data_IF_271406526768
#
_entry.id   IF_271406526768
#
_cell.length_a   1.000
_cell.length_b   1.000
_cell.length_c   1.000
_cell.angle_alpha   90.00
_cell.angle_beta   90.00
_cell.angle_gamma   90.00
#
_symmetry.space_group_name_H-M   'P 1'
#
loop_
_entity.id
_entity.type
_entity.pdbx_description
1 polymer ?
#
# COMPACT_ATOMS: atom_id res chain seq x y z
N UNK A 1 -10.56 -27.08 70.02
CA UNK A 1 -11.25 -26.15 69.88
C UNK A 1 -11.34 -24.91 69.42
N UNK A 2 -12.13 -24.20 67.59
CA UNK A 2 -11.89 -23.31 67.37
C UNK A 2 -10.47 -22.98 66.37
N UNK A 3 -10.51 -23.11 65.10
CA UNK A 3 -11.34 -22.41 63.61
C UNK A 3 -10.76 -21.17 64.02
N UNK A 4 -9.82 -21.46 62.58
CA UNK A 4 -10.37 -19.88 61.28
C UNK A 4 -9.83 -18.61 61.56
N UNK A 5 -8.74 -17.85 61.18
CA UNK A 5 -8.73 -17.66 59.52
C UNK A 5 -7.14 -16.67 59.23
N UNK A 6 -6.36 -16.84 58.09
CA UNK A 6 -5.88 -16.76 57.10
C UNK A 6 -5.44 -14.75 56.80
N UNK A 7 -4.68 -13.98 56.62
CA UNK A 7 -4.05 -12.99 55.84
C UNK A 7 -2.52 -12.75 55.74
N UNK A 8 -2.59 -13.51 55.02
CA UNK A 8 -0.78 -13.20 54.25
C UNK A 8 -1.01 -12.54 53.16
N UNK A 9 -0.58 -11.50 53.11
CA UNK A 9 -0.53 -10.58 51.66
C UNK A 9 0.68 -11.26 51.00
N UNK A 10 0.49 -12.05 49.54
CA UNK A 10 1.67 -12.63 49.10
C UNK A 10 1.77 -11.37 47.90
N UNK A 11 2.82 -10.34 47.72
CA UNK A 11 3.52 -9.34 46.81
C UNK A 11 4.12 -10.15 46.33
N UNK A 12 3.46 -11.11 45.02
CA UNK A 12 4.25 -11.42 43.71
C UNK A 12 5.03 -10.28 42.82
N UNK A 13 6.49 -10.16 43.28
CA UNK A 13 7.11 -9.17 42.26
C UNK A 13 7.39 -10.11 41.46
N UNK A 14 7.22 -9.49 39.91
CA UNK A 14 7.34 -10.27 38.45
C UNK A 14 9.19 -9.69 38.17
N UNK A 15 10.05 -10.30 38.20
CA UNK A 15 11.46 -10.28 38.13
C UNK A 15 11.72 -10.26 36.70
N UNK A 16 11.40 -9.63 35.96
CA UNK A 16 11.90 -9.50 34.41
C UNK A 16 13.37 -9.79 34.31
N UNK A 17 13.98 -11.16 33.78
CA UNK A 17 15.61 -11.12 33.45
C UNK A 17 15.89 -10.66 32.68
N UNK A 18 16.38 -9.12 32.48
CA UNK A 18 17.09 -8.69 31.51
C UNK A 18 18.24 -9.09 31.16
N UNK A 19 18.59 -9.91 30.31
CA UNK A 19 20.05 -10.43 29.97
C UNK A 19 20.17 -9.25 28.98
N UNK A 20 21.30 -8.24 29.48
CA UNK A 20 22.09 -7.21 28.57
C UNK A 20 22.66 -8.50 27.75
N UNK A 21 22.65 -8.04 26.26
CA UNK A 21 23.49 -8.27 25.20
C UNK A 21 23.49 -6.49 24.78
N UNK A 22 25.03 -6.24 25.17
CA UNK A 22 25.17 -4.35 25.15
C UNK A 22 24.78 -4.50 23.33
N UNK A 23 23.91 -3.99 22.89
CA UNK A 23 24.06 -3.12 21.65
C UNK A 23 24.41 -1.85 21.51
N UNK A 24 25.86 -2.00 21.04
CA UNK A 24 26.36 -0.59 20.72
C UNK A 24 25.92 -0.03 19.64
N UNK A 25 25.21 1.11 19.67
CA UNK A 25 24.25 2.09 19.10
C UNK A 25 25.32 3.30 18.45
N UNK A 26 25.79 2.71 17.32
CA UNK A 26 26.22 4.35 16.40
C UNK A 26 25.45 4.59 15.99
N UNK A 27 24.54 5.65 15.65
CA UNK A 27 24.44 6.98 15.10
C UNK A 27 23.86 6.80 13.76
N UNK A 28 22.76 7.32 13.67
CA UNK A 28 22.66 8.19 12.67
C UNK A 28 23.37 8.47 11.13
N UNK A 29 22.46 8.55 9.96
CA UNK A 29 22.60 8.90 8.63
C UNK A 29 23.61 8.64 8.10
N UNK A 30 23.46 7.53 6.95
CA UNK A 30 24.03 6.85 5.84
C UNK A 30 23.83 6.02 5.27
N UNK A 31 23.23 6.05 4.11
CA UNK A 31 23.01 4.91 3.27
C UNK A 31 23.44 3.70 3.64
N UNK A 32 22.89 3.01 3.81
CA UNK A 32 22.98 1.37 4.27
C UNK A 32 23.13 0.61 2.53
N UNK A 33 24.03 0.78 1.68
CA UNK A 33 24.21 -0.29 0.98
C UNK A 33 24.08 -2.04 1.62
N UNK A 34 23.12 -2.73 1.14
CA UNK A 34 22.93 -3.78 1.38
C UNK A 34 23.68 -4.57 0.19
N UNK A 35 24.56 -5.15 0.52
CA UNK A 35 25.20 -6.18 -0.30
C UNK A 35 25.22 -7.24 -0.71
N UNK A 36 23.84 -8.10 -1.42
CA UNK A 36 23.70 -9.40 -2.10
C UNK A 36 24.69 -9.94 -2.42
N UNK A 37 24.84 -11.60 -2.33
CA UNK A 37 25.87 -12.45 -2.02
C UNK A 37 26.09 -12.81 -3.81
N UNK A 38 25.66 -11.74 -4.77
CA UNK A 38 26.22 -12.22 -6.23
C UNK A 38 26.68 -10.78 -6.85
N UNK A 39 27.06 -9.93 -5.91
CA UNK A 39 28.30 -8.54 -6.60
C UNK A 39 27.50 -7.73 -7.43
N UNK A 40 25.81 -7.51 -7.26
CA UNK A 40 24.92 -6.58 -8.18
C UNK A 40 25.06 -5.72 -6.56
N UNK A 41 25.25 -4.45 -7.86
CA UNK A 41 25.01 -3.30 -6.74
C UNK A 41 23.80 -3.00 -6.32
N UNK A 42 23.19 -2.38 -5.42
CA UNK A 42 21.92 -2.69 -4.79
C UNK A 42 21.75 -0.87 -5.44
N UNK A 43 21.15 -1.35 -6.35
CA UNK A 43 20.11 -0.04 -7.21
C UNK A 43 18.73 0.16 -5.94
N UNK A 44 18.54 1.49 -6.40
CA UNK A 44 17.39 2.16 -5.17
C UNK A 44 16.67 0.86 -5.08
N UNK A 45 16.71 0.69 -3.54
CA UNK A 45 14.87 0.00 -3.50
C UNK A 45 13.38 0.32 -3.05
N UNK A 46 12.39 0.25 -3.64
CA UNK A 46 11.43 0.35 -3.16
C UNK A 46 11.12 0.49 -1.67
N UNK A 47 11.00 1.70 -1.25
CA UNK A 47 10.47 1.80 0.07
C UNK A 47 9.13 2.62 0.02
N UNK A 48 8.31 1.88 0.47
CA UNK A 48 6.79 2.18 0.88
C UNK A 48 6.37 2.63 2.47
N UNK A 49 5.80 2.93 3.10
CA UNK A 49 5.58 3.97 3.87
C UNK A 49 4.04 3.27 4.50
N UNK A 50 3.34 2.76 4.00
CA UNK A 50 1.51 2.67 4.14
C UNK A 50 1.48 2.09 5.68
N UNK A 51 2.53 0.82 6.13
CA UNK A 51 2.76 -0.13 6.74
C UNK A 51 2.50 0.74 8.42
N UNK A 52 3.89 1.54 8.25
CA UNK A 52 4.48 2.46 9.69
C UNK A 52 3.69 3.42 9.59
N UNK A 53 2.62 3.96 8.77
CA UNK A 53 1.74 5.09 8.48
C UNK A 53 0.50 4.44 9.32
N UNK A 54 0.35 3.25 9.09
CA UNK A 54 -0.84 2.76 9.52
C UNK A 54 -0.64 2.33 11.27
N UNK A 55 0.16 1.83 11.34
CA UNK A 55 0.83 2.10 12.58
C UNK A 55 1.17 2.85 13.85
N UNK A 56 1.23 3.94 13.19
CA UNK A 56 1.79 5.34 13.56
C UNK A 56 0.08 5.96 13.65
N UNK A 57 -0.99 5.81 12.79
CA UNK A 57 -2.13 5.98 13.33
C UNK A 57 -3.34 5.05 14.28
N UNK A 58 -2.77 3.87 14.21
CA UNK A 58 -3.32 2.91 15.44
C UNK A 58 -2.93 3.92 16.57
N UNK A 59 -1.64 4.14 16.79
CA UNK A 59 -1.14 4.32 18.18
C UNK A 59 -1.57 5.33 18.54
N UNK A 60 -1.82 6.40 17.50
CA UNK A 60 -2.76 8.07 17.72
C UNK A 60 -4.13 7.73 17.95
N UNK A 61 -4.65 6.50 17.93
CA UNK A 61 -6.00 6.70 17.62
C UNK A 61 -6.81 4.96 18.01
N UNK A 62 -6.85 4.20 19.13
CA UNK A 62 -7.05 3.18 19.39
C UNK A 62 -8.55 2.51 18.51
N UNK A 63 -9.34 3.84 18.46
CA UNK A 63 -10.42 3.56 17.91
C UNK A 63 -10.91 3.09 16.46
N UNK A 64 -9.38 2.71 15.45
CA UNK A 64 -8.97 2.78 14.05
C UNK A 64 -9.25 1.68 14.19
N UNK A 65 -8.45 0.45 15.09
CA UNK A 65 -8.56 -0.63 15.57
C UNK A 65 -9.74 -1.56 15.05
N UNK A 66 -10.84 -1.13 16.03
CA UNK A 66 -12.09 -1.34 15.52
C UNK A 66 -12.68 -0.82 14.30
N UNK A 67 -12.57 -0.12 13.64
CA UNK A 67 -13.09 0.75 12.47
C UNK A 67 -12.46 -0.43 11.70
N UNK A 68 -10.93 -1.20 11.62
CA UNK A 68 -10.57 -2.15 10.77
C UNK A 68 -11.25 -3.04 10.89
N UNK A 69 -11.12 -3.60 12.03
CA UNK A 69 -12.08 -5.08 12.31
C UNK A 69 -13.29 -5.12 11.47
N UNK A 70 -14.18 -4.04 11.69
CA UNK A 70 -15.34 -3.45 11.23
C UNK A 70 -15.15 -3.79 9.13
N UNK A 71 -14.42 -3.21 9.12
CA UNK A 71 -14.44 -3.22 7.62
C UNK A 71 -13.79 -4.43 6.54
N UNK A 72 -12.88 -5.56 7.36
CA UNK A 72 -12.68 -6.43 7.36
C UNK A 72 -13.52 -7.92 7.23
N UNK A 73 -14.38 -7.42 8.54
CA UNK A 73 -15.62 -8.43 8.60
C UNK A 73 -16.70 -8.16 7.77
N UNK A 74 -16.82 -6.61 6.57
CA UNK A 74 -17.58 -6.76 5.82
C UNK A 74 -16.99 -6.97 4.37
N UNK A 75 -15.92 -6.82 4.31
CA UNK A 75 -14.94 -7.37 2.98
C UNK A 75 -15.37 -9.00 3.58
N UNK A 76 -14.61 -9.77 4.27
CA UNK A 76 -14.82 -11.05 3.98
C UNK A 76 -16.35 -11.73 3.73
N UNK A 77 -17.66 -10.95 4.34
CA UNK A 77 -18.71 -11.14 4.33
C UNK A 77 -18.85 -10.98 2.96
N UNK A 78 -18.44 -9.78 2.23
CA UNK A 78 -18.80 -9.60 0.69
C UNK A 78 -18.09 -10.76 -0.03
N UNK A 79 -16.62 -10.97 0.42
CA UNK A 79 -16.34 -11.67 -0.78
C UNK A 79 -17.20 -13.02 -0.43
N UNK A 80 -17.75 -13.45 0.74
CA UNK A 80 -18.27 -14.96 0.69
C UNK A 80 -19.58 -15.17 -0.15
N UNK A 81 -20.58 -13.70 -0.06
CA UNK A 81 -21.13 -13.93 -1.17
C UNK A 81 -21.20 -13.65 -2.33
N UNK A 82 -19.86 -13.00 -3.41
CA UNK A 82 -19.82 -13.71 -4.28
C UNK A 82 -19.17 -15.46 -4.59
N UNK A 83 -18.96 -15.90 -3.97
CA UNK A 83 -18.73 -17.30 -3.99
C UNK A 83 -19.94 -18.47 -4.05
N UNK A 84 -19.78 -19.26 -5.10
CA UNK A 84 -21.46 -20.14 -5.42
C UNK A 84 -21.62 -20.99 -4.38
N UNK A 85 -23.27 -20.85 -4.57
CA UNK A 85 -23.73 -21.27 -3.15
C UNK A 85 -23.51 -23.35 -3.00
N UNK A 86 -22.42 -23.62 -3.86
CA UNK A 86 -22.36 -25.12 -3.60
C UNK A 86 -20.65 -25.22 -3.97
N UNK A 87 -20.34 -24.20 -4.29
CA UNK A 87 -18.26 -24.44 -4.26
C UNK A 87 -17.50 -25.02 -2.76
N UNK A 88 -17.30 -26.30 -2.84
CA UNK A 88 -16.04 -26.78 -1.95
C UNK A 88 -15.18 -25.89 -1.11
N UNK A 89 -15.23 -24.67 -1.17
CA UNK A 89 -13.93 -23.83 -1.13
C UNK A 89 -12.75 -23.57 -2.33
N UNK A 90 -12.91 -24.23 -3.64
CA UNK A 90 -12.30 -24.14 -4.62
C UNK A 90 -12.27 -23.57 -5.65
N UNK A 91 -14.07 -23.00 -5.63
CA UNK A 91 -13.59 -22.18 -6.61
C UNK A 91 -13.92 -20.64 -6.73
N UNK A 92 -13.58 -19.93 -8.04
CA UNK A 92 -13.22 -18.46 -7.47
C UNK A 92 -14.60 -17.45 -7.64
N UNK A 93 -14.80 -17.16 -6.63
CA UNK A 93 -15.84 -15.68 -6.72
C UNK A 93 -16.33 -14.84 -7.76
N UNK A 94 -17.66 -14.89 -8.10
CA UNK A 94 -17.80 -14.34 -9.30
C UNK A 94 -17.32 -12.65 -9.36
N UNK A 95 -16.97 -12.45 -10.17
CA UNK A 95 -16.32 -11.28 -10.88
C UNK A 95 -16.61 -10.09 -11.08
N UNK A 96 -17.96 -10.55 -11.71
CA UNK A 96 -17.74 -9.64 -12.88
C UNK A 96 -19.01 -7.87 -11.80
N UNK A 97 -18.33 -7.17 -11.63
CA UNK A 97 -18.80 -5.68 -11.42
C UNK A 97 -19.51 -4.86 -12.59
N UNK A 98 -20.11 -3.78 -12.87
CA UNK A 98 -19.81 -2.77 -13.32
C UNK A 98 -18.60 -2.01 -12.79
N UNK A 99 -18.21 -1.53 -14.22
CA UNK A 99 -16.68 -0.70 -13.81
C UNK A 99 -16.86 0.82 -12.94
N UNK A 100 -16.16 1.01 -11.81
CA UNK A 100 -15.97 2.19 -11.22
C UNK A 100 -15.22 3.19 -11.80
N UNK A 101 -15.81 4.43 -11.41
CA UNK A 101 -14.85 5.35 -12.10
C UNK A 101 -14.29 5.91 -10.90
N UNK A 102 -12.76 5.88 -10.50
CA UNK A 102 -13.00 6.81 -9.34
C UNK A 102 -12.32 8.49 -9.57
N UNK A 103 -13.24 9.32 -9.64
CA UNK A 103 -12.38 10.84 -9.12
C UNK A 103 -11.25 11.25 -8.56
N UNK A 104 -10.06 11.80 -9.36
CA UNK A 104 -9.13 11.91 -8.42
C UNK A 104 -9.08 13.33 -8.47
N UNK A 105 -8.12 14.07 -7.06
CA UNK A 105 -7.58 15.37 -7.72
C UNK A 105 -5.75 15.11 -7.25
N UNK A 106 -5.00 15.78 -8.15
CA UNK A 106 -3.50 15.32 -7.55
C UNK A 106 -3.16 17.32 -7.24
N UNK A 107 -2.53 16.64 -6.36
CA UNK A 107 -1.69 18.06 -5.38
C UNK A 107 -0.68 18.02 -5.11
N UNK A 108 0.02 19.13 -6.24
CA UNK A 108 1.69 19.04 -6.53
C UNK A 108 2.20 20.62 -5.45
N UNK A 109 3.12 19.83 -4.59
CA UNK A 109 3.81 20.90 -3.89
C UNK A 109 5.03 20.52 -3.92
N UNK A 110 5.67 21.74 -4.56
CA UNK A 110 6.79 22.07 -5.19
C UNK A 110 7.55 22.93 -4.75
N UNK A 111 9.31 22.59 -4.21
CA UNK A 111 10.22 23.59 -3.61
C UNK A 111 10.96 24.06 -5.23
N UNK A 112 10.96 23.13 -6.65
CA UNK A 112 11.61 23.68 -7.15
C UNK A 112 10.79 23.82 -8.37
N UNK A 113 11.52 23.84 -9.68
CA UNK A 113 11.20 23.82 -11.25
C UNK A 113 10.91 22.30 -11.31
N UNK A 114 11.58 21.89 -10.84
CA UNK A 114 11.30 19.88 -11.27
C UNK A 114 10.52 19.08 -10.63
N UNK A 115 10.11 19.76 -9.19
CA UNK A 115 9.21 19.34 -8.60
C UNK A 115 7.91 19.74 -8.67
N UNK A 116 8.17 20.65 -9.24
CA UNK A 116 6.12 21.34 -10.39
C UNK A 116 6.23 20.73 -11.79
N UNK A 117 6.14 19.30 -11.29
CA UNK A 117 5.96 17.98 -12.60
C UNK A 117 4.63 18.61 -13.32
N UNK A 118 4.91 18.31 -14.74
CA UNK A 118 4.01 18.91 -15.87
C UNK A 118 2.71 18.34 -16.32
N UNK A 119 1.60 18.84 -16.57
CA UNK A 119 0.48 18.05 -16.92
C UNK A 119 0.74 16.60 -17.24
N UNK A 120 1.83 16.78 -18.42
CA UNK A 120 1.63 16.19 -19.27
C UNK A 120 2.08 14.33 -18.06
N UNK A 121 3.19 14.37 -17.36
CA UNK A 121 3.64 13.74 -16.58
C UNK A 121 2.37 13.27 -15.71
N UNK A 122 1.44 13.83 -15.38
CA UNK A 122 0.22 14.06 -14.05
C UNK A 122 -0.88 12.64 -15.44
N UNK A 123 -0.94 13.21 -16.68
CA UNK A 123 -1.51 12.71 -17.33
C UNK A 123 -1.29 10.90 -17.82
N UNK A 124 -0.21 11.21 -17.94
CA UNK A 124 0.82 9.43 -17.96
C UNK A 124 0.74 8.85 -16.34
N UNK A 125 0.18 9.34 -15.74
CA UNK A 125 0.35 8.39 -14.02
C UNK A 125 -1.26 8.14 -14.52
N UNK A 126 -2.60 8.59 -15.01
CA UNK A 126 -3.74 8.54 -14.58
C UNK A 126 -3.83 7.24 -15.72
N UNK A 127 -2.83 7.31 -16.98
CA UNK A 127 -3.26 6.54 -18.35
C UNK A 127 -2.15 4.92 -17.67
N UNK A 128 -1.68 5.11 -16.55
CA UNK A 128 -0.83 3.64 -16.00
C UNK A 128 -1.99 2.97 -15.15
N UNK A 129 -2.96 3.88 -14.41
CA UNK A 129 -3.47 3.04 -12.52
C UNK A 129 -4.63 2.83 -13.89
N UNK A 130 -5.13 3.32 -14.98
CA UNK A 130 -6.01 2.90 -16.03
C UNK A 130 -5.36 1.49 -16.48
N UNK A 131 -4.50 1.47 -17.19
CA UNK A 131 -3.87 0.11 -17.58
C UNK A 131 -3.93 -1.00 -16.54
N UNK A 132 -3.08 -0.54 -15.68
CA UNK A 132 -2.96 -1.77 -14.33
C UNK A 132 -4.48 -1.81 -13.89
N UNK A 133 -5.21 -1.38 -13.44
CA UNK A 133 -6.30 -1.57 -12.67
C UNK A 133 -7.31 -2.53 -13.37
N UNK A 134 -7.14 -2.26 -14.72
CA UNK A 134 -8.30 -3.16 -15.91
C UNK A 134 -7.39 -3.98 -16.78
N UNK A 135 -6.20 -4.58 -16.05
CA UNK A 135 -5.25 -5.45 -16.65
C UNK A 135 -5.15 -5.10 -18.38
N UNK A 136 -5.15 -4.02 -18.77
CA UNK A 136 -4.73 -3.40 -20.38
C UNK A 136 -3.24 -3.00 -20.70
N UNK A 137 -2.44 -3.04 -19.51
CA UNK A 137 -1.19 -2.91 -19.21
C UNK A 137 0.26 -4.10 -20.13
N UNK A 138 0.56 -3.72 -20.86
CA UNK A 138 1.29 -4.42 -21.79
C UNK A 138 2.54 -5.33 -21.33
N UNK A 139 2.86 -5.21 -20.46
CA UNK A 139 3.83 -5.95 -19.88
C UNK A 139 3.26 -6.89 -18.92
N UNK A 140 1.55 -7.33 -19.68
CA UNK A 140 0.79 -8.58 -18.97
C UNK A 140 1.10 -10.00 -19.06
N UNK A 141 1.28 -9.70 -20.10
CA UNK A 141 2.14 -10.63 -20.87
C UNK A 141 2.78 -11.38 -20.77
N UNK A 142 3.88 -10.88 -19.33
CA UNK A 142 5.11 -11.39 -19.11
C UNK A 142 4.58 -12.23 -17.48
N UNK A 143 3.14 -12.53 -17.31
CA UNK A 143 2.86 -13.12 -16.01
C UNK A 143 3.41 -14.74 -16.11
N UNK A 144 4.04 -15.66 -15.35
CA UNK A 144 4.27 -16.67 -15.15
C UNK A 144 3.41 -17.34 -15.27
N UNK A 145 3.08 -18.52 -16.40
CA UNK A 145 1.69 -19.55 -16.38
C UNK A 145 0.88 -19.90 -15.37
N UNK A 146 2.34 -20.17 -14.53
CA UNK A 146 1.41 -20.71 -13.08
C UNK A 146 0.78 -19.85 -12.46
N UNK A 147 0.75 -17.98 -12.80
CA UNK A 147 -0.05 -17.42 -12.36
C UNK A 147 -0.97 -16.43 -13.11
N UNK A 148 -0.98 -16.95 -14.40
CA UNK A 148 -1.49 -16.52 -15.75
C UNK A 148 -3.51 -16.62 -15.64
N UNK A 149 -3.82 -17.68 -14.76
CA UNK A 149 -5.28 -17.55 -14.43
C UNK A 149 -5.56 -16.41 -13.20
N UNK A 150 -5.04 -16.03 -12.16
CA UNK A 150 -4.85 -15.25 -10.83
C UNK A 150 -5.04 -13.97 -11.53
N UNK A 151 -4.62 -13.43 -12.76
CA UNK A 151 -4.73 -12.44 -13.24
C UNK A 151 -6.11 -11.11 -13.22
N UNK A 152 -6.01 -10.47 -13.17
CA UNK A 152 -7.23 -9.75 -13.04
C UNK A 152 -7.29 -7.88 -13.40
N UNK A 153 -8.63 -7.46 -14.34
CA UNK A 153 -9.20 -6.56 -14.52
C UNK A 153 -10.07 -6.43 -13.14
N UNK A 154 -9.90 -5.28 -12.54
CA UNK A 154 -10.35 -4.86 -11.32
C UNK A 154 -11.55 -4.41 -11.50
N UNK A 155 -11.91 -4.07 -12.67
CA UNK A 155 -12.91 -3.42 -13.04
C UNK A 155 -12.94 -1.87 -12.22
N UNK A 156 -11.77 -1.13 -11.84
CA UNK A 156 -11.87 0.31 -11.45
C UNK A 156 -10.67 1.10 -12.50
N UNK A 157 -11.33 2.38 -12.79
CA UNK A 157 -11.11 3.49 -13.25
C UNK A 157 -10.26 4.64 -12.84
N UNK A 158 -9.58 5.93 -13.13
CA UNK A 158 -9.43 6.49 -12.96
C UNK A 158 -9.41 7.88 -13.41
N UNK A 159 -10.42 8.84 -13.09
CA UNK A 159 -10.54 10.43 -13.85
C UNK A 159 -10.18 11.46 -13.45
N UNK A 160 -9.35 12.24 -14.17
CA UNK A 160 -8.57 13.25 -13.52
C UNK A 160 -9.47 14.08 -13.44
N UNK A 161 -9.85 14.68 -12.03
CA UNK A 161 -10.74 15.74 -11.72
C UNK A 161 -10.06 17.49 -12.05
N UNK A 162 -8.92 16.86 -10.90
CA UNK A 162 -8.50 18.65 -11.11
C UNK A 162 -7.03 18.61 -10.53
N UNK A 163 -6.23 19.54 -10.56
CA UNK A 163 -4.77 19.66 -10.40
C UNK A 163 -4.43 20.73 -9.16
N UNK A 164 -4.05 20.35 -8.20
CA UNK A 164 -3.83 21.96 -7.55
C UNK A 164 -2.48 22.34 -7.55
N UNK A 165 -1.87 23.14 -7.39
CA UNK A 165 -0.01 23.39 -7.81
C UNK A 165 -0.33 24.45 -6.85
N UNK A 166 1.02 24.28 -5.60
CA UNK A 166 1.48 25.17 -4.46
C UNK A 166 2.65 24.43 -4.43
N UNK A 167 4.03 26.37 -4.66
CA UNK A 167 4.84 26.31 -4.06
C UNK A 167 4.78 26.31 -2.54
N UNK A 168 6.13 25.69 -2.12
CA UNK A 168 6.65 25.77 -0.47
C UNK A 168 7.70 26.08 -0.53
N UNK A 169 8.42 26.65 0.56
CA UNK A 169 10.19 26.60 0.49
C UNK A 169 10.45 26.22 1.18
N UNK A 170 9.33 24.69 1.97
CA UNK A 170 10.01 23.77 3.03
C UNK A 170 10.21 22.99 1.95
N UNK A 171 11.89 22.03 1.25
CA UNK A 171 12.12 21.43 0.55
C UNK A 171 12.15 19.63 1.28
N UNK A 172 11.60 19.31 2.19
CA UNK A 172 11.17 17.99 2.46
C UNK A 172 10.03 17.59 3.44
N UNK A 173 8.97 16.69 3.29
CA UNK A 173 8.07 16.45 4.07
C UNK A 173 7.82 15.56 4.87
N UNK A 174 8.31 13.96 4.91
CA UNK A 174 8.85 13.52 6.04
C UNK A 174 7.29 12.97 5.51
N UNK A 175 7.11 12.08 6.45
CA UNK A 175 5.66 11.33 6.56
C UNK A 175 4.86 11.35 7.48
N UNK A 176 4.70 12.82 8.52
CA UNK A 176 3.63 13.32 9.54
C UNK A 176 2.56 13.52 8.83
N UNK A 177 2.54 13.50 7.66
CA UNK A 177 0.95 14.33 6.78
C UNK A 177 0.85 15.86 6.76
N UNK A 178 2.15 16.32 6.85
CA UNK A 178 1.75 17.86 6.87
C UNK A 178 1.53 18.55 5.71
N UNK A 179 2.36 17.52 4.57
CA UNK A 179 1.85 17.90 3.13
C UNK A 179 0.00 18.08 2.85
N UNK A 180 -0.61 17.45 3.55
CA UNK A 180 -2.25 17.17 3.32
C UNK A 180 -2.71 18.36 4.31
N UNK A 181 -2.25 19.32 4.67
CA UNK A 181 -2.73 20.40 5.83
C UNK A 181 -1.88 21.67 5.47
N UNK A 182 -3.24 22.95 4.94
CA UNK A 182 -2.71 24.51 4.81
C UNK A 182 -2.41 24.78 5.46
N UNK A 183 -2.72 24.38 7.11
CA UNK A 183 -2.21 25.28 8.09
C UNK A 183 -0.47 24.71 7.95
N UNK A 184 0.39 23.77 7.87
CA UNK A 184 1.71 23.45 7.82
C UNK A 184 2.39 23.46 6.17
N UNK A 185 1.65 24.58 5.26
CA UNK A 185 2.13 24.75 4.45
C UNK A 185 1.70 23.90 3.32
N UNK A 186 0.95 22.63 3.35
CA UNK A 186 0.12 21.87 2.71
C UNK A 186 -0.82 22.00 1.96
N UNK A 187 -1.44 21.07 1.47
CA UNK A 187 -2.72 21.49 0.47
C UNK A 187 -3.84 20.38 0.87
N UNK A 188 -5.07 21.17 2.13
CA UNK A 188 -5.75 20.18 2.57
C UNK A 188 -6.57 19.53 1.63
N UNK A 189 -7.00 18.02 1.65
CA UNK A 189 -7.73 17.41 1.09
C UNK A 189 -9.02 17.94 0.42
N UNK A 190 -9.49 17.59 -0.68
CA UNK A 190 -10.81 18.46 -1.54
C UNK A 190 -11.97 17.22 -1.05
N UNK A 191 -12.60 17.00 -0.48
CA UNK A 191 -13.77 15.73 -0.37
C UNK A 191 -13.38 14.84 -0.59
N UNK A 192 -12.60 14.37 0.56
CA UNK A 192 -12.20 12.93 0.51
C UNK A 192 -13.36 11.51 0.73
N UNK A 193 -14.11 11.77 0.74
CA UNK A 193 -15.06 11.45 1.20
C UNK A 193 -15.56 10.49 -0.51
N UNK A 194 -15.74 11.38 -1.48
CA UNK A 194 -15.96 11.36 -2.95
C UNK A 194 -14.86 11.27 -4.07
N UNK A 195 -13.28 11.96 -3.10
CA UNK A 195 -12.27 12.06 -4.35
C UNK A 195 -10.74 11.23 -3.93
N UNK A 196 -10.20 10.45 -4.68
CA UNK A 196 -9.05 9.79 -4.41
C UNK A 196 -8.16 11.22 -4.57
N UNK A 197 -7.90 11.61 -3.34
CA UNK A 197 -6.61 12.60 -3.13
C UNK A 197 -5.20 11.85 -3.51
N UNK A 198 -4.48 12.88 -4.25
CA UNK A 198 -2.94 12.52 -4.27
C UNK A 198 -1.96 13.49 -4.09
N UNK A 199 -1.10 13.46 -2.90
CA UNK A 199 -0.17 14.64 -3.50
C UNK A 199 1.59 13.91 -3.72
N UNK A 200 1.84 15.11 -4.56
CA UNK A 200 3.14 15.19 -5.19
C UNK A 200 3.96 15.48 -4.41
N UNK A 201 5.30 15.63 -3.64
CA UNK A 201 5.84 16.35 -3.09
C UNK A 201 7.34 15.78 -2.45
N UNK A 202 8.39 16.29 -2.09
CA UNK A 202 9.82 15.33 -2.09
C UNK A 202 9.41 15.25 -0.20
N UNK A 203 9.23 13.57 -0.14
CA UNK A 203 8.61 12.85 1.23
C UNK A 203 9.87 13.04 1.53
N UNK A 204 11.68 12.65 1.19
CA UNK A 204 12.87 12.42 1.98
C UNK A 204 12.63 10.79 2.38
N UNK A 205 14.18 10.54 2.57
CA UNK A 205 14.44 9.00 3.53
C UNK A 205 14.72 8.32 2.09
N UNK A 206 14.58 8.44 1.18
CA UNK A 206 14.39 7.64 -0.04
C UNK A 206 12.77 7.33 -0.32
N UNK A 207 11.89 7.44 0.75
CA UNK A 207 10.85 7.13 0.61
C UNK A 207 9.98 7.34 -0.77
N UNK A 208 9.01 6.33 -1.47
CA UNK A 208 8.63 6.64 -2.97
C UNK A 208 7.12 7.11 -2.93
N UNK A 209 7.05 6.70 -1.62
CA UNK A 209 5.32 6.85 -1.54
C UNK A 209 4.60 6.43 -0.25
N UNK A 210 3.09 6.99 -0.18
CA UNK A 210 2.62 5.93 0.82
C UNK A 210 1.02 6.55 1.02
N UNK A 211 0.34 5.34 1.48
CA UNK A 211 -0.85 5.59 1.74
C UNK A 211 -1.48 5.57 2.92
N UNK A 212 -3.02 6.35 3.32
CA UNK A 212 -3.71 5.91 4.16
C UNK A 212 -4.92 4.63 3.95
N UNK A 213 -4.85 3.42 4.75
CA UNK A 213 -5.78 2.69 4.78
C UNK A 213 -6.86 3.19 5.19
N UNK A 214 -8.08 2.14 4.62
CA UNK A 214 -9.40 2.44 4.80
C UNK A 214 -10.03 2.53 6.61
N UNK A 215 -10.27 3.51 6.70
CA UNK A 215 -10.91 3.73 7.89
C UNK A 215 -9.95 4.77 8.84
N UNK A 216 -9.49 5.57 7.92
CA UNK A 216 -8.50 6.71 8.63
C UNK A 216 -8.86 7.86 9.03
N UNK A 217 -8.19 8.76 9.37
CA UNK A 217 -9.31 10.22 9.14
C UNK A 217 -9.51 11.01 7.79
N UNK A 218 -10.44 11.21 7.89
CA UNK A 218 -10.78 12.05 6.26
C UNK A 218 -10.15 13.03 6.13
N UNK A 219 -9.10 13.76 7.16
CA UNK A 219 -8.25 15.14 7.39
C UNK A 219 -6.77 14.67 6.37
N UNK A 220 -6.68 13.45 6.44
CA UNK A 220 -5.29 12.93 5.69
C UNK A 220 -5.41 11.71 5.07
N UNK A 221 -6.86 10.94 4.38
CA UNK A 221 -7.05 10.41 3.43
C UNK A 221 -6.58 10.83 1.90
N UNK A 222 -5.82 9.40 1.68
CA UNK A 222 -5.48 9.47 0.19
C UNK A 222 -4.02 9.12 -0.10
N UNK A 223 -3.15 9.63 -1.06
CA UNK A 223 -1.87 9.03 -1.30
C UNK A 223 -0.90 9.79 -1.37
N UNK A 224 0.43 9.98 -1.25
CA UNK A 224 1.40 11.00 -1.24
C UNK A 224 2.75 9.93 -2.18
N UNK A 225 3.17 10.69 -3.34
CA UNK A 225 4.04 9.99 -3.64
C UNK A 225 5.01 10.81 -4.28
N UNK A 226 6.29 10.79 -4.31
CA UNK A 226 7.53 11.34 -4.22
C UNK A 226 7.98 11.76 -5.92
N UNK A 227 8.02 12.86 -6.34
CA UNK A 227 7.48 13.35 -7.68
C UNK A 227 8.39 12.72 -8.88
N UNK A 228 9.78 12.24 -8.42
CA UNK A 228 10.61 11.49 -9.54
C UNK A 228 9.70 10.49 -9.76
N UNK A 229 8.64 9.63 -8.77
CA UNK A 229 8.17 8.41 -9.05
C UNK A 229 6.81 8.27 -9.25
N UNK A 230 6.13 9.55 -9.71
CA UNK A 230 4.66 9.84 -10.49
C UNK A 230 4.64 10.02 -11.98
N UNK A 231 3.95 9.44 -12.47
CA UNK A 231 4.15 8.99 -14.13
C UNK A 231 4.77 8.63 -14.71
N UNK A 232 5.14 8.31 -16.47
CA UNK A 232 6.37 7.63 -16.73
C UNK A 232 7.18 8.80 -17.58
N UNK A 233 6.92 10.02 -17.96
CA UNK A 233 7.47 10.98 -18.46
C UNK A 233 7.79 12.31 -17.62
N UNK A 234 8.90 13.34 -18.14
CA UNK A 234 9.09 14.24 -17.32
C UNK A 234 10.33 13.74 -16.44
N UNK A 235 10.10 14.34 -15.60
CA UNK A 235 10.60 14.53 -14.00
C UNK A 235 10.42 12.75 -13.37
N UNK A 236 11.23 11.84 -13.83
CA UNK A 236 10.99 10.74 -13.28
C UNK A 236 12.36 9.76 -13.63
N UNK A 237 12.53 8.84 -12.09
CA UNK A 237 13.97 8.04 -11.91
C UNK A 237 13.76 6.91 -11.60
N UNK A 238 14.42 6.28 -13.25
CA UNK A 238 14.76 4.47 -12.95
C UNK A 238 15.07 4.00 -11.57
N UNK A 239 14.73 2.95 -11.07
CA UNK A 239 13.75 2.07 -11.57
C UNK A 239 12.34 1.98 -11.62
N UNK A 240 12.12 3.31 -10.90
CA UNK A 240 10.24 3.67 -10.52
C UNK A 240 9.75 4.77 -11.36
N UNK A 241 10.03 4.47 -12.18
CA UNK A 241 9.97 5.25 -13.87
C UNK A 241 8.83 4.90 -14.62
N UNK A 242 7.85 4.00 -13.97
CA UNK A 242 7.00 3.59 -14.83
C UNK A 242 5.38 3.72 -14.14
N UNK A 243 5.36 4.31 -13.33
CA UNK A 243 4.23 4.63 -12.47
C UNK A 243 3.49 3.57 -11.57
N UNK A 244 4.45 2.77 -11.27
CA UNK A 244 4.06 1.23 -10.42
C UNK A 244 3.60 1.75 -8.92
N UNK A 245 4.92 3.09 -8.51
CA UNK A 245 4.28 3.29 -6.78
C UNK A 245 3.02 4.09 -7.01
N UNK A 246 2.30 4.52 -7.78
CA UNK A 246 1.65 5.09 -7.72
C UNK A 246 0.18 3.73 -7.56
N UNK A 247 0.25 2.71 -8.49
CA UNK A 247 -0.60 1.64 -8.77
C UNK A 247 -0.25 1.04 -7.51
N UNK A 248 0.55 0.64 -6.77
CA UNK A 248 1.15 -0.16 -5.25
C UNK A 248 0.36 0.82 -4.12
N UNK A 249 0.55 2.02 -4.19
CA UNK A 249 -0.12 2.82 -3.21
C UNK A 249 -1.58 3.11 -2.86
N UNK A 250 -2.30 2.97 -4.37
CA UNK A 250 -3.84 3.23 -4.34
C UNK A 250 -3.94 1.60 -4.16
N UNK A 251 -3.21 0.54 -4.39
CA UNK A 251 -3.88 -0.86 -3.97
C UNK A 251 -3.62 -0.55 -2.27
N UNK A 252 -2.64 -0.38 -1.50
CA UNK A 252 -2.63 0.11 -0.47
C UNK A 252 -4.49 0.69 0.22
N UNK A 253 -4.60 2.09 -0.92
CA UNK A 253 -5.55 2.79 -0.17
C UNK A 253 -7.04 2.40 -0.80
N UNK A 254 -7.24 1.07 -1.45
CA UNK A 254 -8.16 0.01 -1.68
C UNK A 254 -8.33 -1.11 -0.77
N UNK A 255 -7.37 -0.84 0.37
CA UNK A 255 -7.22 -2.39 1.08
C UNK A 255 -6.46 -3.32 0.90
N UNK A 256 -5.48 -3.39 0.47
CA UNK A 256 -4.61 -4.43 -0.05
C UNK A 256 -3.70 -4.30 0.86
N UNK A 257 -2.82 -5.53 1.42
CA UNK A 257 -2.04 -5.56 2.08
C UNK A 257 -0.97 -5.86 1.17
N UNK A 258 0.38 -5.53 1.64
CA UNK A 258 2.19 -5.90 0.91
C UNK A 258 1.86 -7.71 0.81
N UNK A 259 1.97 -8.11 0.25
CA UNK A 259 1.75 -9.85 -0.27
C UNK A 259 2.71 -10.86 0.58
N UNK A 260 3.67 -10.17 1.45
CA UNK A 260 4.47 -10.82 2.52
C UNK A 260 3.35 -10.73 3.58
N UNK A 261 2.30 -10.06 3.55
CA UNK A 261 1.74 -9.90 4.86
C UNK A 261 2.41 -8.89 6.17
N UNK A 262 3.34 -7.70 5.93
CA UNK A 262 4.56 -7.67 6.67
C UNK A 262 4.85 -8.03 7.56
N UNK A 263 4.92 -9.60 7.70
CA UNK A 263 5.70 -10.64 8.51
C UNK A 263 5.94 -11.65 8.03
N UNK A 264 6.64 -12.79 8.94
CA UNK A 264 6.82 -13.77 8.38
C UNK A 264 5.94 -14.70 7.91
N UNK A 265 6.32 -15.91 7.37
CA UNK A 265 4.79 -17.05 6.78
C UNK A 265 3.59 -17.57 7.46
N UNK A 266 3.51 -16.86 8.59
CA UNK A 266 2.50 -16.94 9.30
C UNK A 266 1.31 -15.67 9.20
N UNK A 267 1.82 -14.99 8.84
CA UNK A 267 1.16 -13.37 8.33
C UNK A 267 0.44 -13.52 6.85
N UNK A 268 -0.44 -12.99 6.68
CA UNK A 268 -0.96 -13.23 5.30
C UNK A 268 -1.72 -11.87 5.16
N UNK A 269 -1.45 -11.58 3.77
CA UNK A 269 -2.29 -10.25 3.64
C UNK A 269 -3.87 -10.52 3.09
N UNK A 270 -4.37 -11.49 3.23
CA UNK A 270 -6.18 -11.73 4.03
C UNK A 270 -6.28 -11.93 2.09
N UNK A 271 -5.31 -12.28 1.20
CA UNK A 271 -5.83 -12.97 -0.15
C UNK A 271 -5.42 -14.51 -0.31
N UNK A 272 -6.44 -15.34 -0.63
CA UNK A 272 -6.06 -16.99 -0.83
C UNK A 272 -5.37 -17.01 -1.86
N UNK A 273 -5.32 -16.13 -3.29
CA UNK A 273 -4.85 -16.35 -4.27
C UNK A 273 -3.43 -15.43 -4.36
N UNK A 274 -2.66 -15.07 -3.73
CA UNK A 274 -1.44 -14.79 -3.47
C UNK A 274 -0.72 -15.76 -2.43
N UNK A 275 0.06 -16.22 -3.00
CA UNK A 275 1.18 -17.16 -2.65
C UNK A 275 2.23 -16.58 -1.02
N UNK A 276 2.09 -17.60 -0.06
CA UNK A 276 2.57 -17.02 1.10
C UNK A 276 4.19 -16.72 0.96
N UNK A 277 4.37 -15.80 1.70
CA UNK A 277 6.05 -15.22 1.65
C UNK A 277 6.25 -14.61 2.95
N UNK A 278 7.67 -14.62 3.39
CA UNK A 278 8.17 -13.84 4.67
C UNK A 278 8.84 -12.76 4.69
N UNK A 279 8.60 -12.12 3.06
CA UNK A 279 9.46 -10.82 3.16
C UNK A 279 9.06 -10.20 1.60
N UNK A 280 9.04 -8.87 1.41
CA UNK A 280 9.79 -8.62 0.36
C UNK A 280 10.42 -8.41 -0.80
N UNK A 281 10.25 -8.99 -2.30
CA UNK A 281 11.06 -9.17 -2.98
C UNK A 281 11.92 -7.92 -3.57
N UNK A 282 13.05 -7.53 -4.23
CA UNK A 282 13.46 -6.45 -4.69
C UNK A 282 13.89 -6.64 -6.14
N UNK A 283 14.25 -5.58 -6.94
CA UNK A 283 15.11 -5.44 -8.29
C UNK A 283 14.23 -6.60 -9.40
N UNK A 284 14.39 -7.23 -10.23
CA UNK A 284 13.43 -8.18 -11.07
C UNK A 284 13.71 -9.51 -10.60
N UNK A 285 13.43 -10.08 -10.36
CA UNK A 285 13.75 -11.33 -9.49
C UNK A 285 13.32 -12.46 -10.84
N UNK A 286 14.72 -13.73 -11.07
CA UNK A 286 14.25 -14.83 -11.71
C UNK A 286 13.17 -15.11 -11.25
N UNK A 287 12.26 -15.80 -11.53
CA UNK A 287 10.57 -16.90 -11.40
C UNK A 287 11.59 -18.41 -11.97
N UNK A 288 11.57 -19.13 -11.45
CA UNK A 288 11.08 -18.46 -10.06
C UNK A 288 11.70 -18.29 -8.44
N UNK A 289 10.93 -17.25 -8.05
CA UNK A 289 11.14 -17.07 -6.52
C UNK A 289 10.66 -17.81 -5.32
N UNK A 290 11.40 -18.10 -4.56
CA UNK A 290 10.23 -19.50 -3.26
C UNK A 290 10.89 -19.02 -1.82
N UNK A 291 9.63 -18.47 -1.23
CA UNK A 291 9.47 -18.39 0.09
C UNK A 291 8.37 -19.06 0.59
N UNK A 292 8.61 -19.47 2.25
CA UNK A 292 7.53 -20.19 2.55
C UNK A 292 6.89 -21.42 2.07
N UNK A 293 7.81 -22.72 1.31
CA UNK A 293 7.64 -23.37 0.56
C UNK A 293 6.39 -22.90 -0.70
N UNK A 294 6.18 -21.89 -1.04
CA UNK A 294 5.65 -21.26 -2.63
C UNK A 294 6.02 -20.40 -3.31
N UNK A 295 5.75 -20.53 -4.57
CA UNK A 295 6.89 -19.59 -5.24
C UNK A 295 5.63 -18.13 -4.83
N UNK A 296 6.77 -16.98 -5.11
CA UNK A 296 6.53 -15.99 -4.22
C UNK A 296 5.97 -15.47 -6.02
N UNK A 297 4.85 -14.87 -5.68
CA UNK A 297 4.21 -13.81 -6.77
C UNK A 297 5.03 -12.56 -7.38
N UNK A 298 6.34 -12.46 -7.17
CA UNK A 298 7.73 -11.05 -7.38
C UNK A 298 6.56 -10.00 -8.26
N UNK A 299 5.71 -10.36 -8.86
CA UNK A 299 5.21 -9.55 -10.19
C UNK A 299 4.15 -9.00 -10.07
N UNK A 300 3.15 -9.19 -8.34
CA UNK A 300 1.93 -8.43 -8.21
C UNK A 300 2.82 -6.72 -7.66
N UNK A 301 1.60 -5.80 -8.33
CA UNK A 301 2.00 -4.67 -8.17
C UNK A 301 1.93 -4.42 -6.01
N UNK A 302 1.31 -5.41 -5.33
CA UNK A 302 1.76 -5.55 -3.71
C UNK A 302 3.44 -5.63 -3.13
N UNK A 303 4.06 -6.12 -4.06
CA UNK A 303 5.52 -6.61 -3.88
C UNK A 303 6.50 -5.09 -3.88
N UNK A 304 7.79 -5.52 -3.07
CA UNK A 304 8.87 -4.43 -3.40
C UNK A 304 9.71 -4.38 -4.85
N UNK A 305 9.77 -5.12 -5.66
CA UNK A 305 9.97 -4.78 -7.58
C UNK A 305 10.34 -3.98 -8.23
N UNK A 306 11.22 -3.45 -8.63
CA UNK A 306 10.87 -2.55 -9.87
C UNK A 306 9.81 -2.53 -10.49
N UNK A 307 9.38 -1.10 -10.97
CA UNK A 307 8.09 -1.07 -11.95
C UNK A 307 8.02 -1.98 -13.43
N UNK A 308 9.24 -2.13 -13.74
CA UNK A 308 8.86 -3.19 -15.11
C UNK A 308 9.00 -4.50 -14.75
N UNK A 309 9.05 -5.04 -13.62
CA UNK A 309 8.38 -6.50 -13.00
C UNK A 309 7.69 -6.59 -12.21
N UNK A 310 6.77 -5.52 -11.84
CA UNK A 310 5.52 -6.10 -11.76
C UNK A 310 3.85 -5.34 -12.71
N UNK A 311 3.31 -6.56 -12.56
CA UNK A 311 2.41 -6.71 -13.89
C UNK A 311 1.07 -6.98 -13.73
N UNK A 312 0.63 -7.34 -12.17
CA UNK A 312 -0.79 -7.80 -11.81
C UNK A 312 -1.40 -7.45 -10.64
N UNK A 313 -2.47 -7.21 -10.53
CA UNK A 313 -3.26 -7.61 -9.14
C UNK A 313 -3.95 -9.41 -9.41
N UNK A 314 -4.14 -9.73 -8.40
CA UNK A 314 -5.25 -10.87 -8.48
C UNK A 314 -6.42 -11.01 -8.56
N UNK A 315 -7.30 -12.04 -8.68
CA UNK A 315 -8.79 -12.05 -8.81
C UNK A 315 -9.25 -11.54 -6.86
N UNK A 316 -8.48 -12.75 -5.72
CA UNK A 316 -9.05 -12.14 -4.71
C UNK A 316 -8.67 -10.77 -4.34
N UNK A 317 -7.36 -10.29 -4.48
CA UNK A 317 -6.69 -8.35 -4.27
C UNK A 317 -8.13 -7.41 -5.01
N UNK A 318 -8.87 -8.00 -6.59
CA UNK A 318 -9.54 -7.36 -6.84
C UNK A 318 -10.73 -7.11 -6.13
N UNK A 319 -11.61 -8.61 -5.51
CA UNK A 319 -12.34 -8.97 -4.76
C UNK A 319 -12.59 -8.21 -3.31
N UNK A 320 -11.08 -7.56 -2.42
CA UNK A 320 -10.89 -7.00 -1.51
C UNK A 320 -11.39 -5.35 -2.03
N UNK A 321 -10.57 -4.86 -2.72
CA UNK A 321 -10.56 -3.73 -3.24
C UNK A 321 -12.15 -3.24 -4.06
N UNK A 322 -13.03 -4.16 -4.42
CA UNK A 322 -14.59 -4.01 -4.72
C UNK A 322 -15.32 -3.46 -3.47
N UNK A 323 -15.07 -5.03 -2.69
CA UNK A 323 -15.39 -4.63 -1.36
C UNK A 323 -15.49 -3.04 -0.33
N UNK A 324 -14.40 -2.68 -0.55
CA UNK A 324 -14.73 -1.55 0.00
C UNK A 324 -15.53 -0.27 -0.65
N UNK A 325 -15.68 -0.17 -2.17
CA UNK A 325 -15.94 0.67 -3.04
C UNK A 325 -17.79 0.22 -3.20
N UNK A 326 -18.00 -1.04 -2.53
CA UNK A 326 -19.69 -1.44 -2.75
C UNK A 326 -20.21 -0.71 -2.00
N UNK A 327 -21.74 -0.83 -2.14
CA UNK A 327 -22.45 -0.05 -1.17
C UNK A 327 -22.21 -1.05 0.27
N UNK A 328 -22.36 -0.14 1.69
CA UNK A 328 -22.22 -0.07 2.66
C UNK A 328 -20.87 -0.01 2.86
N UNK A 329 -19.68 -0.37 2.01
CA UNK A 329 -18.31 -0.30 2.19
C UNK A 329 -17.32 0.97 2.34
N UNK A 330 -16.46 1.44 3.10
CA UNK A 330 -15.65 1.98 4.01
C UNK A 330 -15.43 3.06 3.00
N UNK A 331 -15.81 3.02 1.19
CA UNK A 331 -14.89 4.18 0.53
C UNK A 331 -16.32 4.21 -0.69
N UNK A 332 -17.81 3.98 -0.23
CA UNK A 332 -18.74 3.56 -1.16
C UNK A 332 -19.06 4.74 -1.69
N UNK A 333 -18.80 5.46 -1.01
CA UNK A 333 -18.90 6.91 -2.09
C UNK A 333 -18.01 7.20 -3.09
N UNK A 334 -17.31 6.91 -3.25
CA UNK A 334 -15.93 6.89 -4.54
C UNK A 334 -17.16 6.20 -5.69
N UNK A 335 -17.34 5.31 -5.73
CA UNK A 335 -18.26 4.93 -6.51
C UNK A 335 -19.55 5.06 -7.45
N UNK A 336 -19.95 6.29 -6.49
CA UNK A 336 -21.38 6.85 -7.07
C UNK A 336 -21.16 7.79 -8.03
#
# INVERSE_FOLDING_TARGET
>A
MKKFILSVAALATILISCSKEEVVSTQEGADQEIVLDNGEQLGKTRKCFAAENLASQLAQNPKLALTMETIEAKTKSFIQTKRPPNSGGGDEPSSDFPVVTIPVYVHVIYNNSQENISDAQINSQIAVLNKDFRLTNGDASLVPSEFSGNAADTQIQFSLTGITRKFSTRAEWGTRDDMKKSSQGGVDPIDPANYLNIWICNIGGGILGYAQFPGGSATTDGVVIAAPYFGTEGYVSAPFDLGRTATHEVGHYLNLRHIWGDGRCRQDDFVNDTPASDRSNYGCPSYPTTHCKSNDMTMNYMDYTNDACMYMFTNGQKLRMRAVLESGGARASLAL
#
